data_IF_474971208728
#
_entry.id   IF_474971208728
#
_cell.length_a   1.000
_cell.length_b   1.000
_cell.length_c   1.000
_cell.angle_alpha   90.00
_cell.angle_beta   90.00
_cell.angle_gamma   90.00
#
_symmetry.space_group_name_H-M   'P 1'
#
loop_
_entity.id
_entity.type
_entity.pdbx_description
1 polymer ?
#
# COMPACT_ATOMS: atom_id res chain seq x y z
N UNK A 1 -14.64 -22.79 22.77
CA UNK A 1 -13.83 -21.93 21.72
C UNK A 1 -13.88 -20.94 20.92
N UNK A 2 -14.09 -19.50 21.30
CA UNK A 2 -14.75 -18.29 20.18
C UNK A 2 -14.27 -18.63 19.00
N UNK A 3 -15.47 -19.31 17.92
CA UNK A 3 -14.68 -18.96 16.27
C UNK A 3 -14.79 -17.47 16.27
N UNK A 4 -13.93 -16.44 15.93
CA UNK A 4 -13.96 -15.23 15.06
C UNK A 4 -14.77 -15.40 13.64
N UNK A 5 -15.46 -14.94 13.65
CA UNK A 5 -16.05 -14.46 12.38
C UNK A 5 -15.38 -13.38 11.76
N UNK A 6 -15.90 -13.50 9.71
CA UNK A 6 -15.45 -11.94 9.41
C UNK A 6 -15.87 -11.03 9.47
N UNK A 7 -17.12 -11.28 10.32
CA UNK A 7 -18.15 -9.93 10.57
C UNK A 7 -17.76 -9.41 11.94
N UNK A 8 -16.96 -10.09 12.54
CA UNK A 8 -15.84 -9.30 13.36
C UNK A 8 -14.65 -8.33 13.48
N UNK A 9 -14.08 -8.38 12.35
CA UNK A 9 -13.30 -7.85 12.10
C UNK A 9 -13.23 -6.48 11.55
N UNK A 10 -12.76 -5.82 12.08
CA UNK A 10 -12.33 -4.38 11.51
C UNK A 10 -10.37 -4.06 11.40
N UNK A 11 -10.41 -3.52 9.89
CA UNK A 11 -9.21 -3.67 9.54
C UNK A 11 -8.70 -2.29 8.92
N UNK A 12 -7.64 -1.49 9.86
CA UNK A 12 -6.61 -1.08 9.43
C UNK A 12 -5.41 -1.00 8.66
N UNK A 13 -5.51 -1.18 7.38
CA UNK A 13 -3.81 -0.95 6.51
C UNK A 13 -3.08 -0.03 6.47
N UNK A 14 -2.03 -0.12 6.59
CA UNK A 14 -0.91 0.69 6.72
C UNK A 14 0.13 0.04 5.30
N UNK A 15 0.10 1.12 4.60
CA UNK A 15 1.32 0.70 3.61
C UNK A 15 2.07 1.53 3.16
N UNK A 16 4.07 1.19 3.12
CA UNK A 16 4.95 2.24 3.04
C UNK A 16 5.07 3.15 1.93
N UNK A 17 3.85 3.22 1.66
CA UNK A 17 3.33 4.17 0.07
C UNK A 17 4.01 3.28 -1.12
N UNK A 18 2.92 3.77 -2.02
CA UNK A 18 3.08 3.27 -3.73
C UNK A 18 3.99 4.01 -4.41
N UNK A 19 4.91 3.53 -5.18
CA UNK A 19 5.97 4.56 -5.95
C UNK A 19 4.98 4.69 -7.23
N UNK A 20 5.25 5.45 -8.27
CA UNK A 20 5.00 6.12 -9.20
C UNK A 20 5.63 5.62 -10.54
N UNK A 21 5.99 3.91 -10.14
CA UNK A 21 7.35 3.53 -11.32
C UNK A 21 6.15 3.40 -12.66
N UNK A 22 6.46 3.72 -13.82
CA UNK A 22 6.09 3.15 -15.04
C UNK A 22 7.17 2.15 -15.80
N UNK A 23 6.60 1.41 -16.47
CA UNK A 23 7.46 0.89 -17.62
C UNK A 23 8.10 1.82 -18.45
N UNK A 24 8.93 2.29 -18.84
CA UNK A 24 9.56 3.21 -20.30
C UNK A 24 8.51 2.63 -21.37
N UNK A 25 8.57 1.12 -21.66
CA UNK A 25 8.08 0.41 -22.72
C UNK A 25 7.38 -0.86 -22.46
N UNK A 26 6.10 -0.46 -22.57
CA UNK A 26 5.50 -1.91 -23.05
C UNK A 26 5.12 -2.82 -23.28
N UNK A 27 5.85 -2.43 -24.63
CA UNK A 27 6.57 -4.16 -25.52
C UNK A 27 7.89 -3.81 -26.38
N UNK A 28 8.28 -4.69 -25.86
CA UNK A 28 9.87 -4.87 -25.88
C UNK A 28 10.54 -6.33 -25.42
N UNK A 29 11.29 -7.02 -25.80
CA UNK A 29 12.09 -7.92 -25.82
C UNK A 29 13.47 -7.37 -24.78
N UNK A 30 12.96 -7.30 -23.03
CA UNK A 30 13.50 -6.66 -22.49
C UNK A 30 15.12 -7.95 -22.11
N UNK A 31 14.85 -9.37 -22.33
CA UNK A 31 16.00 -10.37 -21.70
C UNK A 31 15.71 -10.20 -20.27
N UNK A 32 16.37 -11.82 -19.55
CA UNK A 32 16.16 -11.89 -17.93
C UNK A 32 16.86 -10.36 -17.22
N UNK A 33 18.03 -9.91 -18.52
CA UNK A 33 19.14 -9.01 -17.42
C UNK A 33 18.25 -7.64 -17.15
N UNK A 34 17.48 -7.53 -17.89
CA UNK A 34 16.58 -5.90 -18.14
C UNK A 34 15.26 -6.33 -17.24
N UNK A 35 14.74 -7.46 -17.17
CA UNK A 35 13.81 -7.76 -15.96
C UNK A 35 14.06 -7.91 -14.66
N UNK A 36 15.31 -8.12 -14.75
CA UNK A 36 15.36 -8.79 -13.01
C UNK A 36 15.45 -7.31 -11.90
N UNK A 37 16.37 -6.23 -12.50
CA UNK A 37 16.13 -5.22 -11.14
C UNK A 37 14.24 -5.16 -10.75
N UNK A 38 13.13 -4.87 -11.99
CA UNK A 38 11.93 -4.65 -11.62
C UNK A 38 11.15 -6.05 -11.06
N UNK A 39 11.87 -7.20 -11.64
CA UNK A 39 10.51 -8.56 -10.83
C UNK A 39 10.01 -8.31 -8.96
N UNK A 40 10.98 -8.05 -8.39
CA UNK A 40 10.92 -8.26 -7.15
C UNK A 40 9.84 -6.91 -6.55
N UNK A 41 10.37 -5.62 -7.28
CA UNK A 41 9.06 -5.21 -7.07
C UNK A 41 7.68 -5.07 -7.20
N UNK A 42 7.73 -5.39 -8.46
CA UNK A 42 6.48 -6.33 -9.50
C UNK A 42 5.87 -7.20 -8.79
N UNK A 43 6.54 -8.04 -8.25
CA UNK A 43 6.04 -8.81 -6.98
C UNK A 43 5.62 -8.27 -6.11
N UNK A 44 6.22 -7.56 -5.21
CA UNK A 44 5.97 -6.98 -4.08
C UNK A 44 4.66 -6.09 -4.05
N UNK A 45 4.79 -5.24 -5.32
CA UNK A 45 3.61 -4.15 -5.08
C UNK A 45 2.52 -4.88 -6.07
N UNK A 46 2.37 -5.98 -6.61
CA UNK A 46 1.53 -6.99 -7.15
C UNK A 46 0.61 -7.64 -5.54
N UNK A 47 1.56 -8.21 -5.44
CA UNK A 47 0.64 -8.73 -3.70
C UNK A 47 0.51 -8.11 -2.76
N UNK A 48 0.74 -6.89 -2.73
CA UNK A 48 0.24 -5.82 -1.64
C UNK A 48 -1.41 -5.40 -2.33
N UNK A 49 -1.31 -5.08 -3.48
CA UNK A 49 -1.90 -4.97 -4.35
C UNK A 49 -3.56 -5.63 -4.34
N UNK A 50 -2.99 -7.05 -4.48
CA UNK A 50 -3.93 -8.73 -4.28
C UNK A 50 -4.53 -8.10 -2.98
N UNK A 51 -3.91 -8.34 -2.28
CA UNK A 51 -4.73 -8.24 -0.58
C UNK A 51 -5.57 -7.02 -0.12
N UNK A 52 -5.16 -5.80 -0.77
CA UNK A 52 -5.91 -4.25 -0.48
C UNK A 52 -6.87 -5.19 -1.35
N UNK A 53 -7.06 -5.22 -2.83
CA UNK A 53 -8.38 -5.52 -3.72
C UNK A 53 -9.22 -6.61 -2.72
N UNK A 54 -8.50 -7.68 -2.12
CA UNK A 54 -9.04 -9.06 -1.50
C UNK A 54 -10.05 -7.90 -0.24
N UNK A 55 -9.57 -7.73 0.48
CA UNK A 55 -9.38 -7.13 1.99
C UNK A 55 -10.77 -6.03 1.39
N UNK A 56 -10.96 -5.15 1.02
CA UNK A 56 -11.76 -4.29 0.04
C UNK A 56 -13.12 -5.25 -0.14
N UNK A 57 -13.07 -6.32 -0.68
CA UNK A 57 -14.65 -7.33 -0.96
C UNK A 57 -15.06 -7.86 -0.36
N UNK A 58 -13.94 -8.40 0.63
CA UNK A 58 -14.72 -9.64 2.11
C UNK A 58 -15.16 -8.23 3.05
N UNK A 59 -14.40 -7.55 3.49
CA UNK A 59 -14.41 -6.68 4.66
C UNK A 59 -15.31 -5.54 4.34
N UNK A 60 -15.14 -4.87 3.00
CA UNK A 60 -15.75 -3.69 2.84
C UNK A 60 -16.12 -2.60 3.57
N UNK A 61 -17.03 -2.28 3.90
CA UNK A 61 -16.95 -0.87 5.18
C UNK A 61 -15.66 -1.12 6.52
N UNK A 62 -15.51 -2.41 6.76
CA UNK A 62 -14.61 -2.29 7.96
C UNK A 62 -13.21 -2.15 7.02
N UNK A 63 -12.85 -2.38 6.34
CA UNK A 63 -11.34 -1.84 5.99
C UNK A 63 -11.38 -0.35 5.53
N UNK A 64 -9.98 -0.28 5.59
CA UNK A 64 -9.69 1.27 5.56
C UNK A 64 -8.30 1.06 5.48
N UNK A 65 -7.77 1.65 3.89
CA UNK A 65 -6.29 1.46 3.39
C UNK A 65 -5.71 2.76 3.90
N UNK A 66 -4.71 2.96 3.93
CA UNK A 66 -3.77 4.19 3.92
C UNK A 66 -2.62 3.80 3.59
N UNK A 67 -2.41 4.28 2.45
CA UNK A 67 -0.96 3.92 1.19
C UNK A 67 -1.05 4.88 -0.09
N UNK A 68 -0.31 6.36 0.75
CA UNK A 68 -0.59 7.34 -0.40
C UNK A 68 0.36 7.22 -1.69
N UNK A 69 0.51 7.51 -3.01
CA UNK A 69 1.24 7.32 -4.18
C UNK A 69 2.46 8.32 -3.65
N UNK A 70 3.68 8.18 -3.73
CA UNK A 70 4.90 8.66 -3.54
C UNK A 70 5.02 9.67 -4.41
N UNK A 71 5.24 10.84 -4.21
CA UNK A 71 5.96 11.55 -5.47
C UNK A 71 7.12 11.48 -6.30
N UNK A 72 7.59 10.95 -5.94
CA UNK A 72 9.11 10.23 -7.02
C UNK A 72 9.27 8.98 -6.45
N UNK A 73 9.65 7.67 -6.91
CA UNK A 73 10.35 6.48 -6.72
C UNK A 73 11.29 6.65 -5.31
N UNK A 74 10.92 5.77 -4.58
CA UNK A 74 11.92 5.76 -3.29
C UNK A 74 12.21 3.46 -3.38
N UNK A 75 13.68 3.76 -3.05
CA UNK A 75 13.99 2.53 -2.75
C UNK A 75 13.74 1.61 -1.74
N UNK A 76 13.66 0.51 -1.22
CA UNK A 76 13.55 -0.21 0.29
C UNK A 76 15.10 0.49 0.79
N UNK A 77 16.11 0.06 -0.11
CA UNK A 77 17.57 0.51 0.68
C UNK A 77 18.03 1.84 0.60
N UNK A 78 17.15 2.84 0.39
CA UNK A 78 17.10 4.59 0.34
C UNK A 78 17.18 5.17 1.63
N UNK A 79 18.61 4.39 2.47
CA UNK A 79 18.02 4.98 3.68
C UNK A 79 18.29 6.60 3.72
N UNK A 80 18.95 7.03 3.07
CA UNK A 80 18.91 8.72 2.93
C UNK A 80 17.91 9.54 2.50
N UNK A 81 16.85 8.99 2.42
CA UNK A 81 15.50 9.01 2.07
C UNK A 81 14.50 9.42 2.99
N UNK A 82 15.00 9.20 4.36
CA UNK A 82 14.04 8.61 4.95
C UNK A 82 13.36 10.01 5.68
N UNK A 83 14.16 11.09 5.94
CA UNK A 83 13.54 12.90 6.04
C UNK A 83 12.92 13.10 5.03
N UNK A 84 12.41 12.97 3.54
CA UNK A 84 11.71 12.76 2.64
C UNK A 84 10.17 12.15 3.13
N UNK A 85 10.39 10.97 3.56
CA UNK A 85 9.27 9.69 3.49
C UNK A 85 8.76 10.76 5.15
N UNK A 86 9.24 11.07 5.86
CA UNK A 86 8.96 11.90 7.04
C UNK A 86 8.31 13.05 6.43
N UNK A 87 8.78 13.64 5.94
CA UNK A 87 7.66 15.15 5.06
C UNK A 87 6.85 14.58 4.31
N UNK A 88 6.46 13.80 3.83
CA UNK A 88 5.26 13.11 3.02
C UNK A 88 4.58 12.88 4.14
N UNK A 89 5.26 11.84 5.52
CA UNK A 89 3.94 11.01 5.86
C UNK A 89 3.29 12.60 6.98
N UNK A 90 4.08 13.60 7.11
CA UNK A 90 3.07 14.31 7.99
C UNK A 90 2.24 15.74 6.69
N UNK A 91 3.01 15.36 5.85
CA UNK A 91 1.75 15.62 5.72
C UNK A 91 0.62 15.35 4.62
N UNK A 92 0.21 14.13 4.78
CA UNK A 92 -0.66 13.25 4.36
C UNK A 92 -2.10 13.48 5.01
N UNK A 93 -2.64 13.84 4.36
CA UNK A 93 -4.40 14.22 4.83
C UNK A 93 -4.43 12.97 5.78
N UNK A 94 -4.95 12.86 7.16
CA UNK A 94 -5.33 11.58 7.52
C UNK A 94 -7.19 11.87 8.28
N UNK A 95 -7.84 12.81 7.53
CA UNK A 95 -9.39 13.20 7.99
C UNK A 95 -9.60 12.10 7.86
N UNK A 96 -9.91 11.22 7.03
CA UNK A 96 -11.18 10.36 6.65
C UNK A 96 -10.40 8.79 7.23
N UNK A 97 -9.14 8.86 7.25
CA UNK A 97 -8.98 7.96 8.52
C UNK A 97 -9.23 7.79 9.62
N UNK A 98 -9.20 9.28 9.99
CA UNK A 98 -9.61 9.51 11.56
C UNK A 98 -10.86 9.15 11.85
N UNK A 99 -11.97 9.52 10.78
CA UNK A 99 -13.35 9.71 10.84
C UNK A 99 -13.93 8.04 10.75
N UNK A 100 -12.89 7.02 9.83
CA UNK A 100 -12.97 5.71 9.59
C UNK A 100 -13.28 5.12 11.44
N UNK A 101 -12.10 4.98 11.75
CA UNK A 101 -11.50 4.92 13.13
C UNK A 101 -12.61 5.23 13.97
N UNK A 102 -13.21 6.34 14.39
CA UNK A 102 -14.47 7.25 15.04
C UNK A 102 -15.36 5.97 15.18
N UNK A 103 -15.70 5.68 13.48
CA UNK A 103 -16.89 5.31 13.26
C UNK A 103 -16.94 3.60 13.88
N UNK A 104 -15.40 3.01 13.15
CA UNK A 104 -15.76 1.48 13.45
C UNK A 104 -14.88 0.90 14.24
N UNK A 105 -14.18 1.93 15.14
CA UNK A 105 -13.15 1.35 16.49
C UNK A 105 -13.20 1.86 17.79
N UNK A 106 -13.75 2.66 17.81
CA UNK A 106 -14.53 3.71 19.03
C UNK A 106 -15.98 4.13 19.39
N UNK A 107 -16.33 3.16 18.55
CA UNK A 107 -17.92 3.23 18.75
C UNK A 107 -18.40 2.12 19.81
#
# INVERSE_FOLDING_TARGET
MLTLDLTDIVLLSLGTGHNPRFLPQQQGDWGLLHWAPHMVNLALEGSASLADYQCRQILDHRYFRINPVLPFPIGMDEVDKIPQMIDIAIKLDLDGAIQWINKHYLS
#
